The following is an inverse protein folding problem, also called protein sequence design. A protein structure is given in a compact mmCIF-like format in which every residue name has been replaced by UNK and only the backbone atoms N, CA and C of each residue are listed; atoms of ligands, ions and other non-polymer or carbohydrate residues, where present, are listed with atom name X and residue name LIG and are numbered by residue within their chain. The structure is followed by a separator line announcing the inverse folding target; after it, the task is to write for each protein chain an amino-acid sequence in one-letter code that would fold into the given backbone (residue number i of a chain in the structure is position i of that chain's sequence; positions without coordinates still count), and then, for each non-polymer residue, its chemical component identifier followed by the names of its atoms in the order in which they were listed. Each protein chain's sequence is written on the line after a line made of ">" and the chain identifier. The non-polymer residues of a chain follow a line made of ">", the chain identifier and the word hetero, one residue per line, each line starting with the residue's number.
data_IF_840968893724
#
_entry.id   IF_840968893724
#
_cell.length_a   1.000
_cell.length_b   1.000
_cell.length_c   1.000
_cell.angle_alpha   90.00
_cell.angle_beta   90.00
_cell.angle_gamma   90.00
#
_symmetry.space_group_name_H-M   'P 1'
#
loop_
_entity.id
_entity.type
_entity.pdbx_description
1 polymer ?
#
# COMPACT_ATOMS: atom_id res chain seq x y z
N UNK A 1 -11.05 -3.57 -65.94
CA UNK A 1 -9.82 -3.25 -65.27
C UNK A 1 -10.75 -2.08 -64.54
N UNK A 2 -10.71 -1.63 -62.90
CA UNK A 2 -11.41 -0.55 -62.43
C UNK A 2 -11.03 0.73 -62.69
N UNK A 3 -12.12 1.70 -62.51
CA UNK A 3 -12.07 2.24 -61.67
C UNK A 3 -13.09 4.19 -61.93
N UNK A 4 -14.05 3.84 -61.08
CA UNK A 4 -14.92 5.05 -61.11
C UNK A 4 -15.16 5.06 -59.02
N UNK A 5 -15.16 6.02 -58.80
CA UNK A 5 -15.63 6.90 -57.47
C UNK A 5 -16.27 5.72 -56.19
N UNK A 6 -15.74 5.70 -55.04
CA UNK A 6 -16.70 6.30 -54.45
C UNK A 6 -16.53 6.93 -52.70
N UNK A 7 -16.59 8.57 -52.69
CA UNK A 7 -16.63 9.27 -51.60
C UNK A 7 -17.22 8.49 -50.12
N UNK A 8 -16.11 7.83 -49.14
CA UNK A 8 -16.67 7.89 -48.08
C UNK A 8 -16.09 9.22 -46.94
N UNK A 9 -17.62 9.76 -46.29
CA UNK A 9 -17.05 10.53 -45.62
C UNK A 9 -16.84 9.83 -44.17
N UNK A 10 -15.71 9.55 -44.03
CA UNK A 10 -14.46 9.28 -42.55
C UNK A 10 -14.87 10.68 -41.31
N UNK A 11 -16.07 10.30 -40.92
CA UNK A 11 -15.95 11.35 -39.26
C UNK A 11 -14.67 10.96 -39.11
N UNK A 12 -13.68 11.82 -38.62
CA UNK A 12 -12.59 11.76 -37.49
C UNK A 12 -13.02 11.59 -36.16
N UNK A 13 -13.15 10.76 -35.62
CA UNK A 13 -13.52 10.12 -34.17
C UNK A 13 -12.22 10.53 -33.80
N UNK A 14 -12.12 11.63 -32.53
CA UNK A 14 -11.58 12.11 -32.36
C UNK A 14 -10.33 11.50 -31.05
N UNK A 15 -9.29 11.20 -31.76
CA UNK A 15 -8.37 10.41 -30.81
C UNK A 15 -8.12 10.67 -29.39
N UNK A 16 -8.84 10.58 -28.49
CA UNK A 16 -8.66 10.77 -27.17
C UNK A 16 -7.29 10.44 -27.27
N UNK A 17 -6.48 10.90 -26.42
CA UNK A 17 -4.71 10.50 -26.07
C UNK A 17 -5.11 9.84 -25.15
N UNK A 18 -4.58 8.38 -25.25
CA UNK A 18 -4.47 7.34 -24.39
C UNK A 18 -3.53 7.76 -23.04
N UNK A 19 -3.07 9.08 -22.87
CA UNK A 19 -1.94 9.31 -22.03
C UNK A 19 -1.86 10.02 -20.57
N UNK A 20 -3.49 10.54 -20.03
CA UNK A 20 -3.20 11.18 -19.10
C UNK A 20 -3.83 10.10 -18.07
N UNK A 21 -3.25 10.04 -16.96
CA UNK A 21 -3.73 8.79 -16.07
C UNK A 21 -4.55 10.20 -15.08
N UNK A 22 -5.84 9.37 -14.77
CA UNK A 22 -6.83 10.10 -13.83
C UNK A 22 -6.53 9.38 -12.54
N UNK A 23 -7.47 9.96 -11.65
CA UNK A 23 -7.60 9.42 -10.62
C UNK A 23 -8.38 8.20 -10.50
N UNK A 24 -7.87 6.70 -9.43
CA UNK A 24 -8.89 5.70 -9.92
C UNK A 24 -9.34 5.52 -7.85
N UNK A 25 -10.12 5.39 -7.36
CA UNK A 25 -11.14 4.80 -6.32
C UNK A 25 -11.60 3.61 -6.52
N UNK A 26 -10.28 3.22 -5.44
CA UNK A 26 -10.50 1.36 -4.80
C UNK A 26 -11.64 1.43 -4.03
N UNK A 27 -12.89 0.70 -3.60
CA UNK A 27 -13.41 0.66 -2.90
C UNK A 27 -13.93 -0.99 -2.33
N UNK A 28 -13.41 -1.27 -1.16
CA UNK A 28 -13.39 -2.49 -0.91
C UNK A 28 -14.65 -2.63 0.49
N UNK A 29 -14.99 -3.72 0.31
CA UNK A 29 -16.33 -4.21 1.49
C UNK A 29 -16.24 -5.37 1.51
N UNK A 30 -17.72 -5.87 2.69
CA UNK A 30 -17.76 -7.25 2.92
C UNK A 30 -19.14 -7.34 3.34
N UNK A 31 -19.13 -7.91 4.57
CA UNK A 31 -21.06 -7.56 5.42
C UNK A 31 -21.15 -6.40 5.73
N UNK A 32 -22.48 -6.57 5.20
CA UNK A 32 -22.97 -4.68 5.01
C UNK A 32 -22.16 -3.89 3.88
N UNK A 33 -21.23 -4.07 3.05
CA UNK A 33 -20.83 -3.33 2.08
C UNK A 33 -22.00 -2.94 0.80
N UNK A 34 -23.01 -3.75 0.70
CA UNK A 34 -24.58 -2.75 -0.32
C UNK A 34 -24.51 -1.27 0.04
N UNK A 35 -25.13 -1.63 1.83
CA UNK A 35 -25.52 -0.64 2.43
C UNK A 35 -24.48 0.71 1.95
N UNK A 36 -23.33 0.63 2.48
CA UNK A 36 -22.18 1.78 2.39
C UNK A 36 -21.95 1.97 0.98
N UNK A 37 -21.65 1.40 0.22
CA UNK A 37 -21.57 1.23 -1.65
C UNK A 37 -22.83 2.38 -2.39
N UNK A 38 -24.19 1.93 -1.74
CA UNK A 38 -25.30 3.00 -2.17
C UNK A 38 -24.74 4.06 -1.55
N UNK A 39 -25.03 4.55 -0.30
CA UNK A 39 -25.02 5.67 0.57
C UNK A 39 -23.61 6.28 0.00
N UNK A 40 -22.81 6.07 -0.12
CA UNK A 40 -21.77 7.38 -1.25
C UNK A 40 -21.54 7.01 -2.24
N UNK A 41 -22.32 6.10 -3.33
CA UNK A 41 -22.77 6.54 -4.63
C UNK A 41 -23.54 7.33 -4.62
N UNK A 42 -25.02 7.07 -4.35
CA UNK A 42 -25.73 8.18 -3.99
C UNK A 42 -25.52 9.52 -3.98
N UNK A 43 -23.84 9.79 -2.97
CA UNK A 43 -24.09 11.12 -2.51
C UNK A 43 -22.76 11.62 -3.81
N UNK A 44 -22.11 11.06 -4.71
CA UNK A 44 -21.14 11.51 -5.49
C UNK A 44 -21.65 12.09 -6.49
N UNK A 45 -21.23 13.05 -7.10
CA UNK A 45 -21.50 13.78 -8.43
C UNK A 45 -20.84 12.88 -9.57
N UNK A 46 -21.57 13.01 -10.48
CA UNK A 46 -21.45 12.37 -12.04
C UNK A 46 -20.23 12.70 -12.70
N UNK A 47 -19.30 13.73 -12.17
CA UNK A 47 -18.53 14.50 -13.69
C UNK A 47 -17.25 14.84 -12.47
N UNK A 48 -16.69 13.98 -11.91
CA UNK A 48 -15.56 14.01 -10.33
C UNK A 48 -14.14 14.42 -11.76
N UNK A 49 -14.68 13.45 -12.54
CA UNK A 49 -13.39 13.09 -13.52
C UNK A 49 -12.42 11.75 -12.94
N UNK A 50 -13.30 10.91 -11.65
CA UNK A 50 -12.59 9.95 -11.52
C UNK A 50 -13.11 8.80 -11.69
N UNK A 51 -12.41 7.68 -11.68
CA UNK A 51 -13.26 6.42 -11.44
C UNK A 51 -13.25 5.34 -10.13
N UNK A 52 -14.58 4.78 -10.05
CA UNK A 52 -14.91 3.66 -8.82
C UNK A 52 -14.83 2.31 -9.28
N UNK A 53 -13.93 1.51 -8.37
CA UNK A 53 -13.96 0.15 -8.44
C UNK A 53 -14.63 -0.59 -7.50
N UNK A 54 -15.64 -1.16 -7.06
CA UNK A 54 -16.24 -1.77 -6.49
C UNK A 54 -15.65 -3.27 -5.99
N UNK A 55 -14.82 -3.39 -4.75
CA UNK A 55 -14.69 -4.70 -4.59
C UNK A 55 -15.62 -5.14 -3.35
N UNK A 56 -16.61 -5.86 -3.65
CA UNK A 56 -17.33 -6.90 -2.39
C UNK A 56 -16.97 -8.09 -2.77
N UNK A 57 -16.78 -8.34 -1.16
CA UNK A 57 -17.03 -9.98 -1.02
C UNK A 57 -18.15 -10.42 -1.90
N UNK A 58 -18.12 -11.37 -2.26
CA UNK A 58 -19.23 -12.37 -3.36
C UNK A 58 -19.04 -13.92 -2.78
N UNK A 59 -19.97 -14.15 -2.84
CA UNK A 59 -20.30 -15.83 -2.94
C UNK A 59 -19.74 -16.16 -4.44
N UNK A 60 -18.98 -17.43 -4.21
CA UNK A 60 -18.76 -17.38 -5.95
C UNK A 60 -19.80 -18.16 -6.40
N UNK A 61 -20.92 -18.68 -5.71
CA UNK A 61 -21.85 -19.77 -6.12
C UNK A 61 -23.12 -18.98 -6.83
N UNK A 62 -23.52 -17.81 -6.18
CA UNK A 62 -24.38 -16.94 -6.48
C UNK A 62 -24.05 -15.42 -7.51
N UNK A 63 -25.09 -15.51 -8.24
CA UNK A 63 -25.15 -13.90 -9.30
C UNK A 63 -25.24 -13.08 -8.40
N UNK A 64 -24.47 -12.13 -8.37
CA UNK A 64 -24.37 -10.76 -8.01
C UNK A 64 -25.59 -9.82 -8.76
N UNK A 65 -26.22 -9.30 -7.61
CA UNK A 65 -27.14 -8.53 -8.03
C UNK A 65 -26.86 -6.95 -8.05
N UNK A 66 -25.41 -6.92 -7.45
CA UNK A 66 -24.47 -5.46 -7.04
C UNK A 66 -24.53 -4.50 -7.85
N UNK A 67 -23.97 -4.77 -9.20
CA UNK A 67 -24.66 -4.74 -10.61
C UNK A 67 -25.42 -3.13 -10.96
N UNK A 68 -26.41 -4.24 -10.84
CA UNK A 68 -27.87 -3.99 -11.12
C UNK A 68 -28.46 -2.78 -9.96
N UNK A 69 -28.15 -3.23 -8.87
CA UNK A 69 -28.37 -1.97 -7.55
C UNK A 69 -28.11 -0.44 -7.97
N UNK A 70 -26.72 -1.11 -7.59
CA UNK A 70 -25.65 0.41 -8.07
C UNK A 70 -26.15 1.04 -9.14
N UNK A 71 -26.61 0.73 -10.37
CA UNK A 71 -26.70 1.53 -11.74
C UNK A 71 -28.41 1.87 -11.28
N UNK A 72 -29.11 1.57 -10.37
CA UNK A 72 -30.45 2.24 -10.08
C UNK A 72 -30.22 3.64 -8.95
N UNK A 73 -28.62 3.89 -8.79
CA UNK A 73 -28.42 4.76 -7.75
C UNK A 73 -27.42 6.43 -8.02
N UNK A 74 -26.85 5.62 -9.06
CA UNK A 74 -26.31 6.81 -9.70
C UNK A 74 -26.56 7.06 -11.48
N UNK A 75 -26.33 8.27 -11.70
CA UNK A 75 -26.59 8.47 -13.52
C UNK A 75 -25.13 8.03 -14.17
N UNK A 76 -23.90 7.55 -13.07
CA UNK A 76 -22.81 7.07 -13.94
C UNK A 76 -22.81 5.61 -14.37
N UNK A 77 -22.25 5.41 -15.45
CA UNK A 77 -21.88 4.15 -16.04
C UNK A 77 -21.61 2.80 -15.30
N UNK A 78 -22.47 2.12 -15.24
CA UNK A 78 -22.28 1.00 -13.64
C UNK A 78 -21.83 -0.24 -14.87
N UNK A 79 -21.05 -1.24 -14.85
CA UNK A 79 -20.87 -2.10 -15.22
C UNK A 79 -19.77 -3.13 -14.75
N UNK A 80 -20.14 -4.86 -14.84
CA UNK A 80 -19.81 -5.23 -14.64
C UNK A 80 -18.33 -5.48 -15.13
N UNK A 81 -16.88 -5.99 -14.22
CA UNK A 81 -15.69 -6.24 -14.80
C UNK A 81 -15.35 -7.32 -15.91
N UNK A 82 -15.12 -6.85 -17.06
CA UNK A 82 -14.56 -8.23 -17.63
C UNK A 82 -12.93 -8.01 -17.69
N UNK A 83 -12.91 -9.35 -18.21
CA UNK A 83 -11.03 -8.97 -18.70
C UNK A 83 -10.64 -8.43 -19.58
N UNK A 84 -9.59 -7.34 -19.16
CA UNK A 84 -8.91 -6.62 -20.48
C UNK A 84 -9.68 -5.23 -20.65
N UNK A 85 -11.12 -4.89 -19.53
CA UNK A 85 -11.38 -3.71 -19.82
C UNK A 85 -10.63 -2.52 -19.13
N UNK A 86 -10.54 -1.39 -20.12
CA UNK A 86 -10.03 0.01 -20.02
C UNK A 86 -10.96 1.18 -18.71
N UNK A 87 -10.01 1.75 -18.17
CA UNK A 87 -10.66 2.23 -17.06
C UNK A 87 -11.06 3.48 -17.86
N UNK A 88 -12.60 3.94 -17.74
CA UNK A 88 -12.88 5.62 -18.40
C UNK A 88 -12.91 6.40 -17.16
N UNK A 89 -13.06 7.69 -16.51
CA UNK A 89 -13.43 8.35 -15.73
C UNK A 89 -15.32 8.73 -15.70
N UNK A 90 -15.58 9.19 -14.56
CA UNK A 90 -17.12 8.68 -14.21
C UNK A 90 -17.78 7.57 -14.35
N UNK A 91 -17.08 6.35 -14.52
CA UNK A 91 -17.42 5.26 -14.39
C UNK A 91 -17.52 4.89 -13.10
N UNK A 92 -18.68 3.76 -13.14
CA UNK A 92 -18.61 2.82 -11.54
C UNK A 92 -18.22 0.98 -12.20
N UNK A 93 -17.28 0.42 -11.68
CA UNK A 93 -16.81 -0.93 -12.31
C UNK A 93 -16.97 -1.73 -11.01
N UNK A 94 -18.22 -2.99 -11.07
CA UNK A 94 -18.04 -3.68 -10.30
C UNK A 94 -17.74 -5.41 -10.45
N UNK A 95 -16.53 -5.36 -9.12
CA UNK A 95 -16.29 -7.15 -9.51
C UNK A 95 -17.03 -8.04 -9.64
N UNK A 96 -17.06 -8.93 -10.78
CA UNK A 96 -17.33 -10.15 -10.56
C UNK A 96 -16.92 -11.17 -9.45
N UNK A 97 -18.23 -12.05 -9.37
CA UNK A 97 -18.11 -12.92 -8.55
C UNK A 97 -16.92 -14.15 -8.62
N UNK A 98 -16.33 -14.58 -7.98
CA UNK A 98 -15.15 -15.49 -7.95
C UNK A 98 -14.09 -15.47 -8.38
N UNK A 99 -13.48 -14.18 -9.20
CA UNK A 99 -12.56 -13.21 -9.53
C UNK A 99 -11.08 -12.93 -8.37
N UNK A 100 -10.04 -12.75 -8.49
CA UNK A 100 -9.80 -11.65 -8.35
C UNK A 100 -9.64 -10.90 -9.45
N UNK A 101 -8.85 -9.65 -9.33
CA UNK A 101 -8.95 -8.19 -10.16
C UNK A 101 -7.39 -7.61 -9.68
N UNK A 102 -6.89 -6.97 -10.75
CA UNK A 102 -5.70 -5.98 -10.56
C UNK A 102 -5.83 -4.51 -11.45
N UNK A 103 -5.09 -4.32 -11.41
CA UNK A 103 -5.33 -3.00 -12.08
C UNK A 103 -3.97 -2.44 -12.84
N UNK A 104 -3.95 -2.88 -14.76
CA UNK A 104 -2.16 -2.64 -14.91
C UNK A 104 -2.21 -1.91 -16.43
N UNK A 105 -1.95 -0.56 -16.53
CA UNK A 105 -1.75 0.00 -17.55
C UNK A 105 -3.11 0.81 -18.22
N UNK A 106 -4.17 0.99 -17.30
CA UNK A 106 -5.12 1.73 -16.84
C UNK A 106 -6.10 0.75 -17.79
N UNK A 107 -5.82 -1.27 -17.29
CA UNK A 107 -6.60 -1.56 -17.81
C UNK A 107 -7.31 -2.94 -16.73
N UNK A 108 -8.02 -3.18 -16.63
CA UNK A 108 -8.79 -4.19 -15.39
C UNK A 108 -8.29 -5.72 -15.63
N UNK A 109 -7.43 -6.44 -15.06
CA UNK A 109 -7.25 -7.66 -15.34
C UNK A 109 -7.94 -8.16 -14.36
N UNK A 110 -8.77 -9.71 -14.58
CA UNK A 110 -9.28 -10.67 -13.95
C UNK A 110 -8.59 -11.78 -14.03
N UNK A 111 -8.14 -12.41 -12.43
CA UNK A 111 -7.73 -13.97 -12.70
C UNK A 111 -8.36 -14.96 -11.57
N UNK A 112 -8.65 -16.34 -11.67
CA UNK A 112 -9.57 -16.52 -10.84
C UNK A 112 -9.37 -16.76 -9.34
N UNK A 113 -9.99 -17.04 -8.42
CA UNK A 113 -9.93 -16.78 -7.12
C UNK A 113 -8.80 -17.87 -6.62
N UNK A 114 -7.87 -17.25 -5.95
CA UNK A 114 -6.42 -17.79 -5.39
C UNK A 114 -7.62 -17.68 -4.10
N UNK A 115 -7.51 -18.90 -3.38
CA UNK A 115 -8.01 -18.92 -1.91
C UNK A 115 -6.36 -19.20 -1.26
N UNK A 116 -5.69 -18.18 -0.40
CA UNK A 116 -4.65 -18.13 0.86
C UNK A 116 -5.52 -18.73 1.89
N UNK A 117 -5.35 -19.58 2.66
CA UNK A 117 -5.55 -20.05 3.79
C UNK A 117 -6.73 -19.57 4.29
N UNK A 118 -8.11 -19.97 3.06
CA UNK A 118 -9.53 -19.84 3.63
C UNK A 118 -9.89 -18.29 3.15
N UNK A 119 -9.36 -17.30 3.46
CA UNK A 119 -9.33 -15.97 2.99
C UNK A 119 -9.19 -15.59 1.54
N UNK A 120 -9.83 -14.64 1.16
CA UNK A 120 -9.72 -13.80 -0.14
C UNK A 120 -9.37 -12.43 -0.08
N UNK A 121 -7.69 -11.88 -0.08
CA UNK A 121 -7.31 -11.11 0.15
C UNK A 121 -7.05 -9.77 -1.10
N UNK A 122 -8.75 -9.69 -1.41
CA UNK A 122 -9.14 -9.29 -3.01
C UNK A 122 -8.81 -8.14 -2.96
N UNK A 123 -9.94 -7.25 -2.25
CA UNK A 123 -9.15 -5.77 -1.86
C UNK A 123 -7.77 -5.18 -1.92
N UNK A 124 -7.50 -5.54 -0.83
CA UNK A 124 -5.76 -6.25 -0.09
C UNK A 124 -4.65 -6.19 -1.73
N UNK A 125 -5.24 -7.48 -2.94
CA UNK A 125 -4.50 -7.37 -3.67
C UNK A 125 -4.88 -6.12 -4.80
N UNK A 126 -6.34 -5.61 -5.11
CA UNK A 126 -6.66 -4.70 -6.22
C UNK A 126 -5.79 -3.21 -5.68
N UNK A 127 -5.91 -3.36 -4.27
CA UNK A 127 -5.57 -1.80 -4.09
C UNK A 127 -3.90 -2.02 -3.98
N UNK A 128 -3.18 -2.81 -4.10
CA UNK A 128 -1.57 -2.75 -4.23
C UNK A 128 -1.60 -2.24 -5.67
N UNK A 129 -2.18 -2.98 -6.56
CA UNK A 129 -1.69 -3.18 -7.90
C UNK A 129 -2.41 -1.48 -8.24
N UNK A 130 -3.46 -1.14 -7.61
CA UNK A 130 -3.57 0.39 -7.81
C UNK A 130 -2.98 1.21 -7.36
N UNK A 131 -2.35 1.61 -6.39
CA UNK A 131 -1.23 1.55 -5.33
C UNK A 131 -0.05 2.04 -6.49
N UNK A 132 0.94 0.99 -6.99
CA UNK A 132 2.05 0.83 -8.09
C UNK A 132 1.03 1.43 -9.08
N UNK A 133 0.37 1.18 -9.76
CA UNK A 133 -0.12 1.80 -11.26
C UNK A 133 -0.61 3.89 -10.48
N UNK A 134 -1.43 4.12 -10.13
CA UNK A 134 -1.53 5.64 -9.78
C UNK A 134 -1.16 6.30 -8.77
N UNK A 135 0.07 5.85 -7.81
CA UNK A 135 0.57 6.46 -6.98
C UNK A 135 -0.08 7.59 -6.26
N UNK A 136 -0.37 8.95 -6.28
CA UNK A 136 -0.78 10.26 -5.87
C UNK A 136 -2.35 10.01 -6.20
N UNK A 137 -2.36 9.23 -7.52
CA UNK A 137 -3.93 9.37 -8.06
C UNK A 137 -4.65 8.71 -7.87
N UNK A 138 -4.09 7.27 -6.33
CA UNK A 138 -4.51 6.11 -5.93
C UNK A 138 -5.60 6.01 -4.95
N UNK A 139 -6.73 6.32 -4.51
CA UNK A 139 -7.25 6.03 -3.99
C UNK A 139 -8.27 5.07 -3.50
N UNK A 140 -7.91 4.77 -1.94
CA UNK A 140 -8.57 3.42 -1.17
C UNK A 140 -9.77 3.97 -0.16
N UNK A 141 -10.80 3.07 -0.45
CA UNK A 141 -12.10 2.94 0.87
C UNK A 141 -12.40 2.10 1.07
N UNK A 142 -12.08 1.73 2.49
CA UNK A 142 -12.11 0.64 3.25
C UNK A 142 -13.85 0.64 3.75
N UNK A 143 -14.60 -0.05 3.63
CA UNK A 143 -15.97 0.16 4.10
C UNK A 143 -16.97 -0.98 5.19
N UNK A 144 -18.00 -1.23 5.46
CA UNK A 144 -18.44 -2.31 5.99
C UNK A 144 -17.78 -3.52 5.20
N UNK A 145 -17.29 -4.72 6.92
CA UNK A 145 -16.85 -6.02 6.46
C UNK A 145 -16.59 -6.21 7.78
N UNK A 146 -16.06 -7.64 8.19
CA UNK A 146 -16.08 -8.33 9.20
C UNK A 146 -14.83 -9.24 8.95
N UNK A 147 -13.53 -8.82 8.24
CA UNK A 147 -12.14 -9.33 8.30
C UNK A 147 -11.19 -8.01 8.37
N UNK A 148 -9.86 -8.51 7.81
CA UNK A 148 -8.89 -7.22 7.74
C UNK A 148 -8.60 -7.02 6.63
N UNK A 149 -9.39 -7.48 5.67
CA UNK A 149 -9.01 -7.23 3.90
C UNK A 149 -8.65 -5.69 3.50
N UNK A 150 -7.92 -4.95 2.81
CA UNK A 150 -8.17 -4.02 2.16
C UNK A 150 -7.12 -2.93 3.20
N UNK A 151 -6.49 -3.77 4.46
CA UNK A 151 -5.88 -2.74 5.38
C UNK A 151 -3.95 -2.52 4.88
N UNK A 152 -3.79 -3.91 4.39
CA UNK A 152 -2.46 -4.11 3.30
C UNK A 152 -2.08 -3.27 2.16
N UNK A 153 -3.62 -3.06 1.45
CA UNK A 153 -4.01 -2.07 0.34
C UNK A 153 -3.54 -0.28 0.52
N UNK A 154 -4.46 -0.35 1.56
CA UNK A 154 -4.18 1.41 1.93
C UNK A 154 -3.17 1.57 2.35
N UNK A 155 -2.13 0.54 3.20
CA UNK A 155 -0.53 0.83 3.63
C UNK A 155 -0.30 1.03 1.86
N UNK A 156 -0.19 0.36 1.22
CA UNK A 156 0.52 0.61 -0.40
C UNK A 156 0.36 1.41 -0.82
N UNK A 157 -1.36 1.86 -0.65
CA UNK A 157 -1.78 3.12 -1.42
C UNK A 157 -1.18 4.61 -0.99
N UNK A 158 -1.11 4.84 0.61
CA UNK A 158 -0.34 5.62 1.31
C UNK A 158 0.95 5.52 0.83
N UNK A 159 1.90 4.77 1.39
CA UNK A 159 3.17 4.30 0.51
C UNK A 159 3.41 5.32 -0.28
N UNK A 160 2.83 5.19 -1.39
CA UNK A 160 2.39 5.32 -3.04
C UNK A 160 2.29 6.68 -3.37
N UNK A 161 1.43 7.18 -2.16
CA UNK A 161 1.50 8.93 -2.20
C UNK A 161 0.00 9.25 -2.08
N UNK A 162 -0.85 7.99 -2.57
CA UNK A 162 -2.63 8.45 -2.36
C UNK A 162 -3.01 8.48 -1.53
N UNK A 163 -4.58 8.54 -0.99
CA UNK A 163 -5.52 8.75 -0.33
C UNK A 163 -6.43 7.59 0.37
N UNK A 164 -6.25 7.65 1.67
CA UNK A 164 -6.70 6.59 2.42
C UNK A 164 -7.93 6.83 3.14
N UNK A 165 -9.33 6.02 2.98
CA UNK A 165 -10.20 6.43 3.76
C UNK A 165 -10.47 5.17 4.83
N UNK A 166 -11.43 5.11 5.69
CA UNK A 166 -12.33 4.29 6.19
C UNK A 166 -13.23 4.89 6.78
N UNK A 167 -14.49 3.79 7.20
CA UNK A 167 -15.80 4.05 7.21
C UNK A 167 -15.71 4.25 8.77
N UNK A 168 -16.35 5.08 9.21
CA UNK A 168 -16.57 5.45 10.59
C UNK A 168 -17.63 4.44 11.20
N UNK A 169 -16.88 4.13 12.86
CA UNK A 169 -17.52 2.78 13.37
C UNK A 169 -19.18 2.71 13.59
N UNK A 170 -19.61 3.86 13.72
CA UNK A 170 -21.14 4.29 14.39
C UNK A 170 -21.74 3.93 12.76
N UNK A 171 -20.99 4.57 11.92
CA UNK A 171 -22.06 3.96 10.36
C UNK A 171 -22.05 2.48 9.83
N UNK A 172 -21.16 1.44 10.22
CA UNK A 172 -20.46 0.70 9.78
C UNK A 172 -21.06 -0.79 10.22
N UNK A 173 -22.54 -1.52 9.27
CA UNK A 173 -23.34 -2.20 10.08
C UNK A 173 -22.39 -3.34 10.43
N UNK A 174 -21.01 -3.49 10.08
CA UNK A 174 -20.08 -4.70 10.34
C UNK A 174 -18.56 -4.10 10.42
N UNK A 175 -18.39 -3.75 11.73
CA UNK A 175 -17.25 -2.69 12.20
C UNK A 175 -15.56 -2.84 11.91
N UNK A 176 -15.67 -4.64 12.04
CA UNK A 176 -14.59 -5.31 12.01
C UNK A 176 -13.35 -4.62 10.90
N UNK A 177 -13.72 -4.51 9.67
CA UNK A 177 -13.08 -4.32 8.89
C UNK A 177 -12.46 -2.56 8.50
N UNK A 178 -13.25 -2.03 8.77
CA UNK A 178 -12.78 -0.60 8.58
C UNK A 178 -12.00 0.08 9.92
N UNK A 179 -12.47 -0.46 11.14
CA UNK A 179 -11.91 -0.26 12.43
C UNK A 179 -10.33 -1.25 12.42
N UNK A 180 -10.17 -2.03 11.93
CA UNK A 180 -8.71 -2.89 11.66
C UNK A 180 -8.56 -2.13 10.66
N UNK A 181 -8.65 -1.38 9.64
CA UNK A 181 -7.63 -0.58 8.83
C UNK A 181 -8.01 1.06 9.46
N UNK A 182 -8.35 1.73 10.21
CA UNK A 182 -7.99 2.39 10.92
C UNK A 182 -7.26 2.42 11.68
N UNK A 183 -7.10 1.52 13.05
CA UNK A 183 -6.17 1.05 13.46
C UNK A 183 -4.68 0.60 13.00
N UNK A 184 -4.62 0.56 11.76
CA UNK A 184 -2.89 0.32 11.34
C UNK A 184 -2.44 1.63 11.44
N UNK A 185 -2.97 2.62 11.57
CA UNK A 185 -2.01 4.13 11.42
C UNK A 185 -1.98 4.54 9.35
N UNK A 186 -2.72 3.77 8.80
CA UNK A 186 -2.55 4.15 7.29
C UNK A 186 -3.83 4.43 6.94
N UNK A 187 -4.65 4.85 7.53
CA UNK A 187 -5.57 5.92 7.28
C UNK A 187 -6.22 7.38 7.53
N UNK A 188 -5.89 7.80 6.26
CA UNK A 188 -5.89 9.63 6.28
C UNK A 188 -7.51 9.85 6.60
N UNK A 189 -8.22 9.39 6.51
CA UNK A 189 -10.10 9.57 6.65
C UNK A 189 -11.15 8.57 7.54
N UNK A 190 -11.91 9.08 8.69
CA UNK A 190 -12.36 8.27 9.41
C UNK A 190 -13.57 8.76 8.94
N UNK A 191 -14.72 8.15 8.25
CA UNK A 191 -15.60 9.28 7.87
C UNK A 191 -17.24 8.32 7.63
N UNK A 192 -17.94 8.90 7.70
CA UNK A 192 -19.66 8.07 7.27
C UNK A 192 -19.10 8.45 5.72
N UNK A 193 -20.05 7.11 4.74
CA UNK A 193 -20.02 7.17 3.64
C UNK A 193 -20.62 8.30 2.99
N UNK A 194 -21.61 9.04 3.45
CA UNK A 194 -21.89 10.15 2.92
C UNK A 194 -20.30 11.22 3.17
N UNK A 195 -19.56 11.50 3.74
CA UNK A 195 -18.70 12.41 4.30
C UNK A 195 -17.56 11.74 3.67
N UNK A 196 -17.32 10.52 3.40
CA UNK A 196 -16.06 10.29 2.39
C UNK A 196 -16.74 10.77 0.84
N UNK A 197 -18.02 10.28 0.21
CA UNK A 197 -18.33 11.05 -1.03
C UNK A 197 -18.22 12.32 -0.88
N UNK A 198 -18.77 13.25 -0.45
CA UNK A 198 -18.10 14.61 -0.21
C UNK A 198 -16.31 14.94 0.06
N UNK A 199 -16.02 14.52 0.64
CA UNK A 199 -14.55 14.57 0.59
C UNK A 199 -13.97 14.17 -0.93
N UNK A 200 -14.41 12.92 -1.54
CA UNK A 200 -13.96 12.57 -2.55
C UNK A 200 -14.20 13.51 -3.93
N UNK A 201 -14.90 14.21 -3.93
CA UNK A 201 -15.82 15.45 -4.65
C UNK A 201 -14.57 16.31 -4.16
N UNK A 202 -14.51 16.86 -3.51
CA UNK A 202 -13.49 17.94 -2.94
C UNK A 202 -12.38 17.75 -3.45
N UNK A 203 -11.34 16.52 -3.29
CA UNK A 203 -10.59 16.18 -3.52
C UNK A 203 -10.03 15.93 -4.99
N UNK A 204 -11.30 15.42 -5.77
CA UNK A 204 -10.82 15.48 -7.45
C UNK A 204 -11.16 16.76 -8.23
N UNK A 205 -10.85 17.85 -7.40
CA UNK A 205 -10.14 19.32 -8.08
C UNK A 205 -8.95 19.60 -7.86
N UNK A 206 -8.59 18.72 -6.84
CA UNK A 206 -7.30 19.35 -6.42
C UNK A 206 -5.97 19.26 -6.99
N UNK A 207 -5.16 19.76 -7.26
CA UNK A 207 -3.93 19.73 -8.09
C UNK A 207 -3.25 18.65 -8.11
N UNK A 208 -3.18 18.44 -6.51
CA UNK A 208 -2.33 17.15 -5.81
C UNK A 208 -3.15 16.01 -6.54
N UNK A 209 -4.09 15.57 -6.84
CA UNK A 209 -4.91 14.48 -7.75
C UNK A 209 -5.37 14.52 -8.49
N UNK A 210 -5.88 16.11 -9.37
CA UNK A 210 -6.01 15.89 -10.53
C UNK A 210 -5.18 17.61 -10.96
N UNK A 211 -3.53 17.28 -11.51
CA UNK A 211 -2.85 18.53 -12.12
C UNK A 211 -3.65 19.36 -13.11
N UNK A 212 -3.61 20.37 -13.47
CA UNK A 212 -3.90 21.01 -14.45
C UNK A 212 -3.33 20.36 -16.15
N UNK A 213 -4.07 20.27 -17.40
CA UNK A 213 -3.41 19.82 -18.59
C UNK A 213 -2.37 20.62 -18.83
N UNK A 214 -2.19 22.02 -18.40
CA UNK A 214 -1.43 23.28 -18.70
C UNK A 214 -0.29 23.77 -18.31
N UNK A 215 0.71 22.73 -17.14
CA UNK A 215 1.58 22.62 -16.40
C UNK A 215 2.45 21.40 -17.19
N UNK A 216 3.86 21.56 -18.02
CA UNK A 216 4.40 20.39 -18.10
C UNK A 216 5.36 20.43 -16.52
N UNK A 217 5.29 18.60 -16.24
CA UNK A 217 5.57 18.55 -14.86
C UNK A 217 7.12 18.96 -14.57
N UNK A 218 6.92 20.00 -13.91
CA UNK A 218 8.24 20.71 -13.77
C UNK A 218 7.63 22.08 -12.57
N UNK A 219 8.26 21.53 -11.23
CA UNK A 219 8.96 22.44 -10.93
C UNK A 219 7.98 23.65 -9.93
N UNK A 220 6.55 23.65 -10.07
CA UNK A 220 6.43 24.57 -9.36
C UNK A 220 5.88 24.92 -8.11
N UNK A 221 6.34 24.44 -6.99
CA UNK A 221 6.51 24.86 -5.70
C UNK A 221 7.68 26.40 -6.31
N UNK A 222 7.43 27.03 -6.02
CA UNK A 222 8.55 28.40 -6.21
C UNK A 222 9.74 27.59 -5.16
N UNK A 223 11.42 28.14 -6.02
CA UNK A 223 12.03 28.27 -5.36
C UNK A 223 11.98 28.54 -4.29
N UNK A 224 11.14 28.63 -2.97
CA UNK A 224 11.34 29.05 -1.92
C UNK A 224 11.98 27.99 -1.16
N UNK A 225 13.60 28.35 -1.55
CA UNK A 225 14.42 27.26 -1.14
C UNK A 225 14.55 27.44 0.55
N UNK A 226 13.92 28.40 0.97
CA UNK A 226 13.65 28.72 2.41
C UNK A 226 12.79 27.67 2.84
N UNK A 227 11.74 27.34 2.46
CA UNK A 227 10.64 26.99 3.13
C UNK A 227 10.58 25.43 3.04
N UNK A 228 11.37 24.98 1.95
CA UNK A 228 11.46 23.77 2.05
C UNK A 228 12.72 23.25 3.60
N UNK A 229 13.87 24.12 3.15
CA UNK A 229 15.12 23.89 3.98
C UNK A 229 14.76 24.21 5.84
N UNK A 230 13.52 24.97 5.38
CA UNK A 230 12.80 25.37 7.10
C UNK A 230 12.61 23.91 7.24
N UNK A 231 11.40 23.05 6.50
CA UNK A 231 10.87 21.88 6.66
C UNK A 231 11.86 21.23 7.40
N UNK A 232 12.70 20.58 6.38
CA UNK A 232 14.07 19.83 6.66
C UNK A 232 14.55 20.46 8.26
N UNK A 233 14.78 21.43 8.40
CA UNK A 233 15.38 21.92 9.68
C UNK A 233 14.51 21.70 11.11
N UNK A 234 12.91 21.73 10.92
CA UNK A 234 12.22 21.68 11.58
C UNK A 234 12.29 19.73 11.68
N UNK A 235 12.10 18.78 10.83
CA UNK A 235 12.19 17.67 10.88
C UNK A 235 13.26 16.81 11.60
N UNK A 236 15.10 18.03 11.02
CA UNK A 236 15.87 17.36 11.98
C UNK A 236 16.29 17.64 13.12
N UNK A 237 15.35 18.92 13.62
CA UNK A 237 15.89 19.26 15.28
C UNK A 237 14.91 18.20 15.75
N UNK A 238 13.56 17.58 15.56
CA UNK A 238 12.62 17.40 15.96
C UNK A 238 12.79 15.42 16.15
N UNK A 239 14.06 15.48 15.46
CA UNK A 239 13.98 13.77 14.81
C UNK A 239 15.61 12.76 14.64
N UNK A 240 16.52 14.18 14.46
CA UNK A 240 17.68 13.84 14.34
C UNK A 240 18.63 13.39 13.34
N UNK A 241 17.37 13.06 11.73
CA UNK A 241 17.31 12.62 10.95
C UNK A 241 17.72 13.69 9.96
N UNK A 242 18.58 13.62 8.81
CA UNK A 242 19.28 14.56 7.49
C UNK A 242 18.68 14.08 6.69
N UNK A 243 16.84 14.88 6.08
CA UNK A 243 16.46 14.40 4.60
C UNK A 243 17.27 15.58 3.68
N UNK A 244 18.04 16.22 3.68
CA UNK A 244 18.55 17.02 3.09
C UNK A 244 19.12 16.40 1.51
N UNK A 245 19.37 15.18 1.63
CA UNK A 245 19.96 14.24 0.84
C UNK A 245 19.00 13.19 0.26
N UNK A 246 18.03 13.33 0.34
CA UNK A 246 16.96 12.15 0.13
C UNK A 246 16.18 12.69 -1.15
N UNK A 247 15.66 12.02 -1.88
CA UNK A 247 15.26 12.31 -3.15
C UNK A 247 14.33 13.22 -3.40
N UNK A 248 14.58 14.36 -3.33
CA UNK A 248 13.04 15.83 -3.58
C UNK A 248 12.09 15.37 -4.61
N UNK A 249 12.08 14.91 -5.19
CA UNK A 249 10.60 14.87 -5.99
C UNK A 249 9.89 13.69 -4.75
N UNK A 250 10.35 12.48 -3.95
CA UNK A 250 9.26 11.96 -2.94
C UNK A 250 9.25 12.54 -1.85
N UNK A 251 9.87 13.68 -1.39
CA UNK A 251 9.75 14.06 -0.31
C UNK A 251 8.60 15.36 -0.72
N UNK A 252 8.88 15.96 -1.91
CA UNK A 252 7.91 17.17 -2.25
C UNK A 252 6.54 16.27 -2.67
N UNK A 253 6.01 15.33 -2.70
CA UNK A 253 5.12 14.75 -3.00
C UNK A 253 4.24 14.50 -1.78
N UNK A 254 5.12 13.76 -1.08
CA UNK A 254 4.92 13.45 0.63
C UNK A 254 4.35 14.75 1.15
N UNK A 255 4.78 15.75 1.77
CA UNK A 255 4.77 16.93 2.06
C UNK A 255 3.91 17.61 1.09
N UNK A 256 3.44 17.68 0.07
CA UNK A 256 2.29 17.80 -1.06
C UNK A 256 0.74 17.33 -0.32
N UNK A 257 1.13 15.93 -0.02
CA UNK A 257 -0.10 14.81 0.56
C UNK A 257 -0.78 15.83 2.23
N UNK A 258 0.55 15.47 3.06
CA UNK A 258 -0.01 16.24 3.85
C UNK A 258 -0.62 17.67 4.22
N UNK A 259 -0.08 18.62 3.03
CA UNK A 259 -0.71 19.87 2.93
C UNK A 259 -2.11 20.02 2.31
N UNK A 260 -2.23 18.78 1.82
CA UNK A 260 -4.30 18.83 1.31
C UNK A 260 -4.93 17.95 2.21
N UNK A 261 -4.28 17.10 3.34
CA UNK A 261 -5.19 16.86 4.60
C UNK A 261 -5.50 17.69 5.13
N UNK A 262 -4.74 19.09 5.10
CA UNK A 262 -4.67 20.40 5.97
C UNK A 262 -5.71 21.27 5.34
N UNK A 263 -5.73 21.43 3.69
CA UNK A 263 -6.02 22.39 3.33
C UNK A 263 -4.85 23.72 2.64
N UNK A 264 -3.89 23.51 2.77
CA UNK A 264 -2.48 24.13 2.59
C UNK A 264 -2.11 24.22 1.16
N UNK A 265 -2.56 25.15 0.94
CA UNK A 265 -1.65 25.45 -0.70
C UNK A 265 -0.51 26.04 -0.94
N UNK A 266 0.25 26.49 0.06
CA UNK A 266 1.50 26.94 0.06
C UNK A 266 2.27 26.51 1.43
N UNK A 267 3.47 26.30 0.56
CA UNK A 267 4.60 25.94 1.15
C UNK A 267 4.81 26.41 2.98
N UNK A 268 4.65 27.72 2.68
CA UNK A 268 5.23 28.56 3.80
C UNK A 268 4.02 28.82 4.92
N UNK A 269 2.51 28.29 4.86
CA UNK A 269 1.82 28.30 5.26
C UNK A 269 1.74 27.20 5.83
N UNK A 270 2.22 26.18 5.62
CA UNK A 270 2.80 24.48 5.74
C UNK A 270 4.11 24.68 6.94
N UNK A 271 4.89 25.60 6.54
CA UNK A 271 6.21 25.72 7.62
C UNK A 271 5.29 26.26 9.18
N UNK A 272 4.41 27.27 8.83
CA UNK A 272 4.04 27.65 10.22
C UNK A 272 3.39 26.92 10.78
N UNK A 273 2.43 26.28 9.94
CA UNK A 273 1.40 24.87 10.90
C UNK A 273 2.43 24.15 11.26
N UNK A 274 3.92 23.63 10.98
CA UNK A 274 4.66 22.39 11.96
C UNK A 274 5.24 23.20 12.85
N UNK A 275 5.48 24.58 13.00
CA UNK A 275 6.03 25.02 14.04
C UNK A 275 5.11 24.92 15.34
N UNK A 276 4.06 25.44 14.95
CA UNK A 276 2.46 25.76 15.51
C UNK A 276 2.05 24.25 16.22
N UNK A 277 2.24 23.17 15.73
CA UNK A 277 1.79 21.59 16.03
C UNK A 277 2.96 20.78 15.47
N UNK A 278 3.92 20.55 16.83
CA UNK A 278 4.61 19.17 17.09
C UNK A 278 4.43 17.66 16.42
N UNK A 279 3.02 17.42 16.70
CA UNK A 279 2.48 16.12 16.46
C UNK A 279 2.31 16.29 15.07
N UNK A 280 2.34 17.37 13.92
CA UNK A 280 2.29 17.34 12.46
C UNK A 280 3.89 17.01 11.94
N UNK A 281 4.85 17.35 13.01
CA UNK A 281 6.18 16.86 12.64
C UNK A 281 6.77 15.86 12.29
N UNK A 282 5.76 15.19 13.90
CA UNK A 282 6.41 13.34 13.95
C UNK A 282 5.32 12.84 12.66
N UNK A 283 4.29 13.09 12.36
CA UNK A 283 3.41 12.46 11.83
C UNK A 283 4.08 12.85 10.13
N UNK A 284 4.37 14.05 9.66
CA UNK A 284 5.30 13.99 8.26
C UNK A 284 6.29 12.97 8.53
N UNK A 285 7.63 13.43 9.71
CA UNK A 285 8.38 12.55 9.36
C UNK A 285 8.21 10.75 9.43
N UNK A 286 7.00 10.51 9.87
CA UNK A 286 6.50 8.99 9.99
C UNK A 286 6.13 8.72 8.74
N UNK A 287 5.07 9.75 7.84
CA UNK A 287 5.06 9.82 6.64
C UNK A 287 5.99 9.54 5.06
N UNK A 288 6.95 10.08 5.81
CA UNK A 288 8.29 9.99 4.80
C UNK A 288 9.31 8.90 5.24
N UNK A 289 9.18 8.20 6.31
CA UNK A 289 9.63 6.65 6.28
C UNK A 289 8.61 5.68 5.38
N UNK A 290 9.08 5.51 4.59
CA UNK A 290 8.55 4.07 3.46
C UNK A 290 8.71 2.86 4.98
N UNK A 291 7.77 2.25 5.19
CA UNK A 291 7.79 1.11 5.99
C UNK A 291 7.18 -0.18 5.24
N UNK A 292 6.86 0.01 4.04
CA UNK A 292 6.22 -1.26 3.25
C UNK A 292 7.18 -1.97 3.19
N UNK A 293 6.75 -3.62 3.91
CA UNK A 293 7.38 -4.95 3.97
C UNK A 293 6.82 -5.98 4.13
N UNK A 294 6.95 -7.71 3.91
CA UNK A 294 6.16 -8.24 3.87
C UNK A 294 6.74 -9.61 4.11
N UNK A 295 6.47 -10.77 4.79
CA UNK A 295 7.11 -11.63 4.21
C UNK A 295 7.53 -12.68 2.98
N UNK A 296 8.64 -13.13 2.84
CA UNK A 296 9.00 -13.58 1.69
C UNK A 296 8.65 -12.50 0.15
N UNK A 297 8.60 -11.40 0.39
CA UNK A 297 8.14 -10.21 -0.54
C UNK A 297 8.79 -10.93 -1.78
N UNK A 298 10.08 -10.97 -2.47
CA UNK A 298 10.32 -11.09 -3.64
C UNK A 298 10.64 -12.53 -3.63
N UNK A 299 9.89 -13.26 -4.21
CA UNK A 299 10.38 -14.62 -4.31
C UNK A 299 11.39 -15.30 -4.99
N UNK A 300 11.67 -14.44 -6.31
CA UNK A 300 12.58 -14.88 -6.71
C UNK A 300 14.14 -14.78 -5.89
N UNK A 301 14.25 -13.58 -5.35
CA UNK A 301 15.24 -13.08 -4.77
C UNK A 301 15.90 -14.34 -3.12
N UNK A 302 14.43 -14.68 -2.48
CA UNK A 302 14.29 -15.41 -1.99
C UNK A 302 14.97 -17.22 -2.31
N UNK A 303 14.29 -17.64 -3.65
CA UNK A 303 15.05 -18.62 -4.17
C UNK A 303 16.17 -18.58 -4.57
N UNK A 304 17.06 -17.35 -5.01
CA UNK A 304 18.21 -17.31 -5.49
C UNK A 304 19.29 -17.28 -4.47
N UNK A 305 18.58 -16.69 -3.27
CA UNK A 305 19.33 -17.03 -1.62
C UNK A 305 20.06 -18.72 -1.28
N UNK A 306 18.40 -19.40 -1.69
CA UNK A 306 18.37 -20.89 -1.76
C UNK A 306 19.40 -21.51 -2.37
N UNK A 307 19.51 -21.36 -3.46
CA UNK A 307 19.95 -22.24 -4.39
C UNK A 307 21.25 -21.77 -4.89
N UNK A 308 21.68 -20.76 -4.48
CA UNK A 308 22.77 -19.94 -5.01
C UNK A 308 23.44 -19.54 -3.38
N UNK A 309 23.73 -18.80 -3.21
CA UNK A 309 24.27 -18.01 -1.80
C UNK A 309 24.65 -19.13 -0.78
N UNK A 310 22.88 -19.29 -0.23
CA UNK A 310 23.55 -20.59 0.63
C UNK A 310 24.51 -21.87 0.73
N UNK A 311 24.39 -22.53 -0.57
CA UNK A 311 25.21 -23.40 -0.53
C UNK A 311 26.94 -22.61 -0.68
N UNK A 312 27.21 -21.56 -1.34
CA UNK A 312 28.54 -20.85 -1.52
C UNK A 312 28.87 -20.33 0.20
N UNK A 313 27.65 -19.74 0.74
CA UNK A 313 28.46 -19.59 2.23
C UNK A 313 28.71 -20.38 3.13
N UNK A 314 27.69 -21.92 3.15
CA UNK A 314 28.40 -22.50 4.21
C UNK A 314 29.23 -23.33 3.72
N UNK A 315 30.02 -23.65 2.71
CA UNK A 315 30.88 -24.65 1.65
C UNK A 315 32.56 -23.96 2.62
N UNK A 316 33.36 -25.19 3.03
CA UNK A 316 34.24 -25.23 3.70
C UNK A 316 34.23 -24.88 5.05
N UNK A 317 33.81 -24.37 5.79
CA UNK A 317 33.07 -23.40 6.94
C UNK A 317 33.43 -24.62 8.19
N UNK A 318 34.15 -23.52 9.37
CA UNK A 318 34.82 -24.27 10.48
C UNK A 318 33.49 -24.21 11.07
N UNK A 319 32.75 -25.91 12.12
CA UNK A 319 32.40 -25.57 12.99
C UNK A 319 32.01 -24.39 13.74
N UNK A 320 32.57 -23.24 14.38
CA UNK A 320 32.07 -22.38 15.43
C UNK A 320 32.59 -20.89 14.37
N UNK A 321 32.24 -20.87 13.42
CA UNK A 321 32.24 -19.96 12.44
C UNK A 321 31.44 -19.28 11.91
N UNK A 322 30.67 -17.96 12.93
CA UNK A 322 29.40 -17.48 12.68
C UNK A 322 29.17 -17.16 10.95
N UNK A 323 27.93 -17.71 10.81
CA UNK A 323 26.92 -17.00 9.72
C UNK A 323 26.73 -15.65 10.13
N UNK A 324 27.07 -14.87 9.59
CA UNK A 324 26.64 -13.11 9.95
C UNK A 324 26.07 -12.40 8.38
N UNK A 325 24.75 -12.10 8.82
CA UNK A 325 24.10 -11.33 7.75
C UNK A 325 23.31 -10.22 8.23
N UNK A 326 23.75 -9.15 7.34
CA UNK A 326 22.87 -8.02 7.61
C UNK A 326 21.49 -7.60 7.05
N UNK A 327 20.60 -7.29 7.70
CA UNK A 327 19.26 -6.74 6.80
C UNK A 327 18.99 -5.17 7.29
N UNK A 328 19.58 -4.58 6.09
CA UNK A 328 19.38 -2.75 6.63
C UNK A 328 18.23 -2.28 5.70
N UNK A 329 17.10 -1.52 6.54
CA UNK A 329 16.40 -1.00 6.29
C UNK A 329 15.38 -2.23 6.49
N UNK A 330 15.02 -2.72 7.86
CA UNK A 330 14.38 -3.79 8.05
C UNK A 330 12.92 -3.97 8.18
N UNK A 331 12.60 -2.52 8.07
CA UNK A 331 11.00 -1.93 8.85
C UNK A 331 10.67 -2.83 9.76
N UNK A 332 9.47 -3.80 10.02
CA UNK A 332 8.96 -4.29 11.07
C UNK A 332 9.57 -6.12 11.19
N UNK A 333 10.36 -6.05 10.41
CA UNK A 333 11.39 -7.02 10.40
C UNK A 333 11.22 -8.74 9.74
N UNK A 334 10.27 -8.36 8.58
CA UNK A 334 9.76 -9.43 7.94
C UNK A 334 10.48 -10.26 7.24
N UNK A 335 11.76 -9.42 6.46
CA UNK A 335 12.45 -9.65 5.58
C UNK A 335 13.51 -10.26 6.53
N UNK A 336 14.05 -9.91 7.51
CA UNK A 336 15.44 -10.46 8.56
C UNK A 336 14.48 -11.85 8.59
N UNK A 337 13.08 -11.98 9.54
CA UNK A 337 12.88 -13.03 9.39
C UNK A 337 12.69 -14.23 8.33
N UNK A 338 12.25 -14.05 7.59
CA UNK A 338 12.51 -14.65 6.05
C UNK A 338 13.38 -15.17 5.71
N UNK A 339 14.35 -14.30 5.92
CA UNK A 339 16.04 -15.14 5.59
C UNK A 339 16.35 -16.13 6.11
N UNK A 340 16.12 -15.88 7.86
CA UNK A 340 16.13 -16.75 9.16
C UNK A 340 15.55 -18.01 8.58
N UNK A 341 14.10 -18.05 8.44
CA UNK A 341 13.61 -19.09 7.82
C UNK A 341 14.29 -19.99 6.87
N UNK A 342 14.24 -18.98 5.78
CA UNK A 342 15.03 -19.94 4.52
C UNK A 342 16.57 -20.53 4.86
N UNK A 343 17.11 -20.55 6.05
CA UNK A 343 18.59 -20.59 5.89
C UNK A 343 18.41 -21.70 6.88
N UNK A 344 17.30 -21.39 8.16
CA UNK A 344 17.32 -22.78 8.95
C UNK A 344 16.27 -23.97 8.27
N UNK A 345 15.55 -23.71 7.07
CA UNK A 345 15.22 -24.89 5.88
C UNK A 345 16.32 -25.64 5.41
N UNK A 346 17.27 -24.84 4.73
CA UNK A 346 18.68 -24.96 3.69
C UNK A 346 19.17 -25.98 4.67
N UNK A 347 20.00 -25.34 6.27
CA UNK A 347 20.41 -26.17 7.31
C UNK A 347 20.25 -27.30 7.76
N UNK A 348 18.72 -27.91 7.78
CA UNK A 348 18.00 -28.92 8.36
C UNK A 348 18.43 -30.06 7.98
N UNK A 349 18.58 -29.94 6.78
CA UNK A 349 19.52 -31.86 5.97
C UNK A 349 20.78 -31.60 6.08
N UNK A 350 21.70 -30.94 6.98
CA UNK A 350 22.95 -30.92 6.84
C UNK A 350 23.32 -31.30 8.15
N UNK A 351 24.42 -31.85 8.24
CA UNK A 351 25.13 -32.27 8.77
C UNK A 351 26.22 -31.22 10.24
N UNK A 352 26.25 -30.01 9.77
CA UNK A 352 26.98 -28.84 10.30
C UNK A 352 25.41 -28.04 11.02
N UNK A 353 26.44 -27.66 12.41
CA UNK A 353 25.79 -26.39 13.60
C UNK A 353 26.69 -25.50 13.28
N UNK A 354 25.93 -24.61 12.40
CA UNK A 354 26.57 -23.32 12.55
C UNK A 354 26.24 -22.22 13.31
N UNK A 355 26.86 -21.40 14.47
CA UNK A 355 26.07 -20.05 14.96
C UNK A 355 25.52 -19.21 13.82
N UNK A 356 24.79 -18.68 13.79
CA UNK A 356 23.73 -18.01 12.60
C UNK A 356 23.20 -16.39 13.76
N UNK A 357 24.05 -15.21 12.93
CA UNK A 357 23.79 -14.02 13.75
C UNK A 357 23.04 -13.50 12.59
N UNK A 358 21.47 -12.63 12.79
CA UNK A 358 20.97 -11.95 11.58
C UNK A 358 21.00 -10.89 12.19
N UNK A 359 21.98 -9.49 11.61
CA UNK A 359 21.86 -8.17 12.43
C UNK A 359 20.81 -7.37 11.78
N UNK A 360 19.55 -7.44 11.73
CA UNK A 360 18.63 -6.13 11.35
C UNK A 360 18.21 -4.83 11.82
N UNK A 361 18.69 -3.79 11.06
CA UNK A 361 18.53 -2.42 11.33
C UNK A 361 17.90 -1.37 10.64
N UNK A 362 16.80 -0.76 11.38
CA UNK A 362 16.28 0.30 11.10
C UNK A 362 16.48 2.05 11.43
N UNK A 363 15.83 3.41 11.02
CA UNK A 363 15.48 4.33 11.28
C UNK A 363 14.48 4.35 12.29
N UNK A 364 13.64 3.81 11.84
CA UNK A 364 12.20 3.71 12.46
C UNK A 364 12.04 2.74 13.91
N UNK A 365 12.06 3.72 15.02
CA UNK A 365 12.11 3.28 16.27
C UNK A 365 10.62 2.28 16.46
N UNK A 366 9.51 2.86 16.33
CA UNK A 366 8.52 1.88 15.97
C UNK A 366 8.39 0.55 15.38
N UNK A 367 9.52 0.54 14.29
CA UNK A 367 8.79 -0.68 13.42
C UNK A 367 9.96 -1.79 13.96
N UNK A 368 11.44 -1.43 14.84
CA UNK A 368 11.88 -2.46 15.30
C UNK A 368 11.06 -2.61 16.42
N UNK A 369 10.37 -1.89 17.21
CA UNK A 369 9.97 -2.72 18.50
C UNK A 369 9.03 -3.83 18.09
N UNK A 370 7.86 -2.87 17.04
CA UNK A 370 7.26 -4.36 16.87
C UNK A 370 8.05 -5.74 15.95
N UNK A 371 9.37 -5.59 15.39
CA UNK A 371 9.88 -6.63 14.75
C UNK A 371 10.80 -7.35 15.99
N UNK A 372 11.16 -6.47 17.03
CA UNK A 372 11.46 -7.27 18.78
C UNK A 372 10.56 -8.30 18.93
N UNK A 373 9.46 -7.61 18.90
CA UNK A 373 8.49 -8.76 19.25
C UNK A 373 8.26 -9.83 18.14
N UNK A 374 8.13 -9.38 17.14
CA UNK A 374 7.48 -10.17 16.01
C UNK A 374 6.29 -10.99 16.02
N UNK A 375 5.21 -10.10 16.31
CA UNK A 375 3.69 -10.58 16.25
C UNK A 375 3.15 -9.31 14.93
N UNK A 376 2.41 -10.50 14.14
CA UNK A 376 2.36 -10.24 13.46
C UNK A 376 0.76 -10.31 12.87
N UNK A 377 -0.73 -9.73 12.85
CA UNK A 377 -1.46 -9.77 12.20
C UNK A 377 -2.01 -10.98 11.02
N UNK A 378 -2.99 -11.58 11.29
CA UNK A 378 -3.63 -12.90 10.44
C UNK A 378 -3.11 -12.75 8.90
N UNK A 379 -3.23 -11.13 8.46
CA UNK A 379 -3.35 -10.46 7.12
C UNK A 379 -2.21 -10.61 6.56
N UNK A 380 -1.06 -10.08 7.60
CA UNK A 380 0.70 -9.71 7.61
C UNK A 380 1.54 -11.37 7.00
N UNK A 381 0.57 -12.15 7.60
CA UNK A 381 1.15 -14.14 7.36
C UNK A 381 0.38 -14.45 6.29
N UNK A 382 -0.87 -13.87 5.52
CA UNK A 382 -1.46 -14.43 4.76
C UNK A 382 -1.02 -15.33 3.42
N UNK A 383 0.53 -15.35 3.40
CA UNK A 383 0.94 -15.57 1.97
C UNK A 383 2.10 -16.94 2.38
N UNK A 384 2.31 -16.93 3.95
CA UNK A 384 3.34 -17.46 4.27
C UNK A 384 2.49 -18.97 4.04
N UNK A 385 3.01 -20.10 3.73
CA UNK A 385 2.26 -21.91 3.87
C UNK A 385 2.24 -22.30 5.23
N UNK A 386 1.66 -23.26 5.25
CA UNK A 386 1.24 -23.42 6.24
C UNK A 386 1.66 -24.32 7.06
N UNK A 387 2.83 -25.19 6.13
CA UNK A 387 4.15 -25.67 6.89
C UNK A 387 4.69 -25.17 7.29
N UNK A 388 5.21 -23.89 6.63
CA UNK A 388 6.28 -22.43 7.60
C UNK A 388 5.09 -21.90 8.72
N UNK A 389 4.09 -21.65 8.79
CA UNK A 389 3.30 -21.22 9.58
C UNK A 389 3.27 -22.27 11.05
N UNK A 390 2.98 -23.38 10.93
CA UNK A 390 3.01 -24.33 11.60
C UNK A 390 4.47 -24.64 12.77
N UNK A 391 5.64 -24.37 11.70
CA UNK A 391 6.87 -25.00 11.97
C UNK A 391 7.61 -23.50 12.79
N UNK A 392 7.70 -22.30 12.24
CA UNK A 392 8.13 -21.33 12.41
C UNK A 392 7.15 -20.22 13.23
N UNK A 393 5.96 -20.42 13.35
CA UNK A 393 5.37 -19.41 14.66
C UNK A 393 4.48 -20.25 15.36
N UNK A 394 4.16 -18.80 16.29
CA UNK A 394 3.32 -19.25 17.13
C UNK A 394 1.85 -18.70 17.73
N UNK A 395 1.16 -19.21 16.87
CA UNK A 395 -0.74 -18.57 17.29
C UNK A 395 -1.03 -17.98 18.57
N UNK A 396 -0.97 -16.84 18.24
CA UNK A 396 -1.52 -15.67 19.31
C UNK A 396 -2.97 -14.72 19.34
N UNK A 397 -3.17 -14.20 20.35
CA UNK A 397 -4.36 -13.43 20.17
C UNK A 397 -4.24 -12.63 19.27
N UNK A 398 -4.97 -12.15 18.25
CA UNK A 398 -5.17 -11.18 16.68
C UNK A 398 -3.94 -11.90 15.74
N UNK A 399 -3.52 -12.88 15.71
CA UNK A 399 -2.62 -13.36 14.52
C UNK A 399 -1.31 -14.13 15.37
N UNK A 400 -0.30 -14.11 15.03
CA UNK A 400 1.00 -14.93 15.48
C UNK A 400 2.22 -14.35 15.75
N UNK A 401 3.31 -15.16 16.52
CA UNK A 401 4.56 -14.52 17.04
C UNK A 401 5.21 -15.57 15.86
N UNK A 402 6.13 -14.98 15.51
CA UNK A 402 8.02 -15.46 15.06
C UNK A 402 7.92 -16.32 16.78
N UNK A 403 8.54 -17.64 16.13
CA UNK A 403 9.11 -18.73 17.29
C UNK A 403 10.15 -18.12 18.16
N UNK A 404 10.47 -18.52 18.83
CA UNK A 404 11.85 -18.14 19.95
C UNK A 404 13.12 -18.68 19.55
N UNK A 405 13.64 -19.71 18.70
CA UNK A 405 14.40 -20.36 17.88
C UNK A 405 14.36 -19.32 16.51
N UNK A 406 13.74 -18.59 16.11
CA UNK A 406 13.87 -18.02 14.72
C UNK A 406 14.05 -16.49 15.50
N UNK A 407 13.75 -16.27 16.48
CA UNK A 407 13.93 -14.55 16.93
C UNK A 407 15.03 -14.93 17.72
N UNK A 408 15.63 -15.56 18.43
CA UNK A 408 17.12 -16.13 18.71
C UNK A 408 18.49 -15.29 17.71
N UNK A 409 18.01 -15.80 16.49
CA UNK A 409 18.75 -15.72 15.38
C UNK A 409 18.76 -13.87 15.45
N UNK A 410 18.12 -13.28 15.13
CA UNK A 410 17.79 -11.70 14.76
C UNK A 410 18.09 -10.94 15.78
N UNK A 411 18.59 -10.02 16.09
CA UNK A 411 19.23 -8.70 16.98
C UNK A 411 19.01 -7.18 15.84
N UNK A 412 17.79 -6.41 16.22
CA UNK A 412 17.25 -5.89 15.93
C UNK A 412 17.77 -4.62 16.46
N UNK A 413 18.21 -3.47 15.95
CA UNK A 413 18.59 -2.07 16.06
C UNK A 413 18.67 -0.65 15.75
N UNK A 414 18.21 -0.19 16.24
CA UNK A 414 17.90 1.46 15.50
C UNK A 414 18.89 1.74 15.07
N UNK A 415 19.29 1.95 13.79
CA UNK A 415 20.77 2.81 13.09
C UNK A 415 20.12 3.76 11.85
N UNK A 416 20.28 5.00 11.80
CA UNK A 416 21.04 5.90 10.75
C UNK A 416 22.07 5.42 10.20
N UNK A 417 21.97 4.83 9.02
CA UNK A 417 22.61 4.09 7.81
C UNK A 417 24.05 5.27 7.18
N UNK A 418 23.58 6.81 7.27
CA UNK A 418 24.51 7.53 6.98
C UNK A 418 24.83 8.50 7.97
N UNK A 419 24.11 8.21 9.36
CA UNK A 419 25.26 8.95 10.15
C UNK A 419 25.49 8.34 11.95
N UNK A 420 25.48 7.03 12.15
CA UNK A 420 25.65 6.28 12.87
C UNK A 420 26.89 5.35 12.49
N UNK A 421 27.87 5.32 13.33
CA UNK A 421 28.77 4.48 13.41
C UNK A 421 28.27 2.90 12.92
N UNK A 422 29.35 2.16 12.61
CA UNK A 422 29.25 1.14 11.60
C UNK A 422 29.31 0.07 12.96
N UNK A 423 28.67 -1.44 12.92
CA UNK A 423 28.54 -2.31 14.11
C UNK A 423 29.53 -2.81 14.30
N UNK A 424 30.51 -2.50 15.65
CA UNK A 424 32.03 -2.87 16.14
C UNK A 424 32.34 -4.34 15.79
N UNK A 425 31.19 -4.97 15.64
CA UNK A 425 31.03 -6.53 15.31
C UNK A 425 31.62 -7.23 13.98
N UNK A 426 32.15 -6.19 13.04
CA UNK A 426 32.03 -6.38 11.69
C UNK A 426 33.17 -6.42 11.29
N UNK A 427 34.12 -5.96 11.90
CA UNK A 427 35.78 -5.72 11.99
C UNK A 427 36.79 -6.68 12.53
#
# INVERSE_FOLDING_TARGET
>A
MNSQSNSSDGKQVSQVSQNELFPVVGMGASAGGLEAFRELISHLPTDTGMAFVLIQHLSPHQKSLLTEIISRTTQMPVVEVEHGMVVEPNHVYVIPPNTMMTISQGILQLSPRIKTHGSSMTVDTFFISLAEERGNKAIGVVLSGGDSDGTKGLESIKADGGITFAQCEESAKVNSMPNTAAASGYVDFILTPEKIAEKLADISHHPYVNPPISVPAIETIPESGDALTNIFSLLRTATKVDFSHYKKTTLKRRIQRRMMLYKLDRLEDYVCYLQENPAEVKALYQDLLITVTSFFRDFEAFEALKTEIFPIITKNRTPNSPIRIWVAGCSTGEEAYSIAICLLEFLTNQVINLPIQIFATDINELAIEQARNGIYKINQVANISPERLQRFFVPVEGGYQISKPVRELCVFARQNLIGDPHFPAWI
#
